data_IF_635456082974
#
_entry.id   IF_635456082974
#
_cell.length_a   1.000
_cell.length_b   1.000
_cell.length_c   1.000
_cell.angle_alpha   90.00
_cell.angle_beta   90.00
_cell.angle_gamma   90.00
#
_symmetry.space_group_name_H-M   'P 1'
#
loop_
_entity.id
_entity.type
_entity.pdbx_description
1 polymer ?
#
# COMPACT_ATOMS: atom_id res chain seq x y z
N UNK A 1 17.81 0.36 9.49
CA UNK A 1 16.98 0.38 8.34
C UNK A 1 15.45 1.13 8.16
N UNK A 2 15.09 1.83 7.49
CA UNK A 2 14.33 2.87 7.11
C UNK A 2 13.09 2.19 6.20
N UNK A 3 12.06 2.79 6.67
CA UNK A 3 10.71 2.23 6.02
C UNK A 3 9.80 2.98 5.07
N UNK A 4 10.03 3.15 3.61
CA UNK A 4 9.53 4.23 2.68
C UNK A 4 8.08 3.81 2.58
N UNK A 5 6.85 4.62 3.06
CA UNK A 5 5.46 4.46 2.83
C UNK A 5 5.11 4.99 1.89
N UNK A 6 4.84 4.49 0.64
CA UNK A 6 4.41 4.63 -0.78
C UNK A 6 2.64 4.43 -0.58
N UNK A 7 1.57 5.10 -1.18
CA UNK A 7 0.39 5.17 -1.41
C UNK A 7 0.44 4.41 -3.11
N UNK A 8 -0.28 3.46 -2.85
CA UNK A 8 -0.15 2.69 -4.48
C UNK A 8 -1.09 3.49 -5.26
N UNK A 9 -0.88 3.53 -6.68
CA UNK A 9 -1.91 4.31 -7.26
C UNK A 9 -3.29 3.34 -7.32
N UNK A 10 -4.60 4.11 -6.83
CA UNK A 10 -5.58 3.08 -6.74
C UNK A 10 -5.70 2.57 -8.31
N UNK A 11 -6.25 1.39 -8.26
CA UNK A 11 -6.64 0.76 -9.26
C UNK A 11 -8.07 0.90 -9.65
N UNK A 12 -8.52 2.33 -9.57
CA UNK A 12 -9.41 2.65 -10.52
C UNK A 12 -9.36 2.83 -12.03
N UNK A 13 -8.02 3.01 -12.61
CA UNK A 13 -7.29 2.74 -13.67
C UNK A 13 -6.77 2.00 -14.61
N UNK A 14 -6.91 0.71 -14.37
CA UNK A 14 -6.23 -0.03 -15.61
C UNK A 14 -6.92 -0.34 -16.54
N UNK A 15 -7.24 0.20 -17.63
CA UNK A 15 -8.00 -0.50 -18.72
C UNK A 15 -7.75 -1.92 -18.71
N UNK A 16 -8.87 -2.26 -19.48
CA UNK A 16 -8.34 -4.09 -19.38
C UNK A 16 -7.61 -4.17 -20.94
N UNK A 17 -6.25 -3.72 -20.72
CA UNK A 17 -5.48 -4.52 -21.48
C UNK A 17 -5.68 -5.89 -21.78
N UNK A 18 -5.96 -6.25 -22.90
CA UNK A 18 -6.32 -7.76 -23.44
C UNK A 18 -5.27 -8.51 -23.03
N UNK A 19 -4.93 -9.02 -22.15
CA UNK A 19 -3.81 -10.25 -22.25
C UNK A 19 -4.22 -11.43 -20.61
N UNK A 20 -4.25 -12.39 -20.71
CA UNK A 20 -4.85 -13.78 -19.91
C UNK A 20 -3.83 -13.96 -19.12
N UNK A 21 -3.54 -13.20 -17.89
CA UNK A 21 -2.72 -13.57 -16.85
C UNK A 21 -3.32 -12.65 -16.06
N UNK A 22 -4.26 -14.03 -15.62
CA UNK A 22 -5.17 -13.44 -14.05
C UNK A 22 -3.90 -13.77 -13.03
N UNK A 23 -3.69 -12.02 -12.60
CA UNK A 23 -2.99 -12.34 -11.21
C UNK A 23 -4.13 -12.11 -10.09
N UNK A 24 -4.55 -13.32 -9.05
CA UNK A 24 -5.27 -13.66 -7.95
C UNK A 24 -4.72 -12.14 -7.19
N UNK A 25 -5.96 -11.76 -7.09
CA UNK A 25 -5.71 -10.77 -5.78
C UNK A 25 -4.93 -11.34 -4.42
N UNK A 26 -3.88 -10.61 -4.23
CA UNK A 26 -3.13 -10.26 -3.54
C UNK A 26 -1.25 -11.29 -3.54
N UNK A 27 -1.52 -11.36 -4.82
CA UNK A 27 0.10 -11.01 -5.48
C UNK A 27 1.05 -9.85 -5.59
N UNK A 28 1.98 -9.83 -5.30
CA UNK A 28 2.92 -8.52 -5.89
C UNK A 28 3.08 -9.15 -7.18
N UNK A 29 2.99 -7.83 -7.92
CA UNK A 29 3.56 -8.02 -9.61
C UNK A 29 4.98 -8.49 -9.62
N UNK A 30 4.87 -9.35 -11.14
CA UNK A 30 6.23 -9.68 -10.80
C UNK A 30 7.15 -8.95 -11.41
N UNK A 31 7.10 -7.41 -11.73
CA UNK A 31 7.94 -6.39 -11.92
C UNK A 31 7.44 -5.55 -10.33
N UNK A 32 8.98 -5.15 -10.05
CA UNK A 32 8.71 -4.35 -9.31
C UNK A 32 7.95 -2.67 -9.95
N UNK A 33 7.06 -2.02 -8.80
CA UNK A 33 5.88 -1.36 -8.91
C UNK A 33 6.64 0.04 -9.16
N UNK A 34 6.20 0.48 -10.13
CA UNK A 34 6.97 2.18 -10.23
C UNK A 34 6.26 3.06 -9.57
N UNK A 35 7.33 2.63 -8.41
CA UNK A 35 7.18 3.79 -7.32
C UNK A 35 7.72 5.15 -7.48
N UNK A 36 6.89 6.01 -7.83
CA UNK A 36 7.02 7.52 -7.93
C UNK A 36 7.55 8.36 -6.46
N UNK A 37 8.53 9.46 -6.56
CA UNK A 37 8.24 10.39 -5.07
C UNK A 37 7.35 10.95 -5.11
N UNK A 38 5.68 11.36 -5.81
CA UNK A 38 4.99 11.71 -5.12
C UNK A 38 4.44 10.96 -5.04
N UNK A 39 4.61 9.73 -4.74
CA UNK A 39 3.63 8.58 -3.80
C UNK A 39 4.23 8.34 -2.63
N UNK A 40 5.26 9.04 -2.26
CA UNK A 40 5.95 8.55 -1.08
C UNK A 40 5.64 10.08 0.06
N UNK A 41 4.83 9.04 0.51
CA UNK A 41 3.72 9.56 1.91
C UNK A 41 4.87 9.62 2.96
N UNK A 42 5.96 9.08 3.05
CA UNK A 42 6.97 9.81 4.45
C UNK A 42 7.41 8.32 4.58
N UNK A 43 9.03 8.28 5.56
CA UNK A 43 9.76 7.78 5.71
C UNK A 43 9.85 7.58 7.35
N UNK A 44 9.85 6.18 7.84
CA UNK A 44 10.21 5.61 9.08
C UNK A 44 10.70 4.56 9.62
N UNK A 45 11.06 5.10 10.70
CA UNK A 45 11.80 3.91 11.28
C UNK A 45 11.74 2.49 11.59
N UNK A 46 10.15 2.28 11.87
CA UNK A 46 9.64 0.95 11.85
C UNK A 46 8.43 0.60 10.48
N UNK A 47 8.49 -0.27 10.21
CA UNK A 47 7.21 -1.01 9.98
C UNK A 47 5.58 -1.08 10.31
N UNK A 48 5.45 -0.77 12.00
CA UNK A 48 4.58 -0.72 12.51
C UNK A 48 4.41 1.38 12.74
N UNK A 49 5.51 1.31 12.95
CA UNK A 49 4.85 3.50 12.53
C UNK A 49 4.40 3.24 11.20
N UNK A 50 5.05 3.49 10.17
CA UNK A 50 4.72 3.80 8.45
C UNK A 50 2.86 2.89 8.79
N UNK A 51 2.49 1.86 9.24
CA UNK A 51 1.19 1.89 9.80
C UNK A 51 0.44 2.76 10.33
N UNK A 52 1.10 2.75 11.62
CA UNK A 52 0.08 3.90 12.13
C UNK A 52 0.01 4.67 11.57
N UNK A 53 1.42 5.66 11.25
CA UNK A 53 0.83 6.65 10.00
C UNK A 53 -0.08 6.61 9.22
N UNK A 54 -0.24 5.37 8.21
CA UNK A 54 -1.60 5.27 7.27
C UNK A 54 -2.71 5.53 7.97
N UNK A 55 -2.76 4.93 9.13
CA UNK A 55 -4.53 4.58 9.82
C UNK A 55 -4.50 5.96 10.48
N UNK A 56 -4.06 6.54 10.96
CA UNK A 56 -3.77 7.87 11.47
C UNK A 56 -4.34 9.17 10.26
N UNK A 57 -3.31 9.10 9.02
CA UNK A 57 -4.12 9.70 8.20
C UNK A 57 -5.17 9.32 7.62
N UNK A 58 -6.34 7.80 7.78
CA UNK A 58 -7.46 7.81 7.15
C UNK A 58 -8.47 8.30 8.16
N UNK A 59 -8.14 8.59 9.45
CA UNK A 59 -9.05 8.60 10.83
C UNK A 59 -8.63 10.55 10.82
N UNK A 60 -7.91 11.00 10.33
CA UNK A 60 -7.66 11.95 10.15
C UNK A 60 -8.91 12.70 8.80
N UNK A 61 -8.82 11.95 7.89
CA UNK A 61 -9.94 12.01 6.73
C UNK A 61 -11.33 11.82 7.63
N UNK A 62 -11.48 11.03 8.41
CA UNK A 62 -12.90 11.28 9.08
C UNK A 62 -13.34 9.32 8.52
N UNK A 63 -12.46 9.00 8.06
CA UNK A 63 -12.50 7.37 7.79
C UNK A 63 -12.57 6.32 9.11
N UNK A 64 -13.05 5.81 9.30
CA UNK A 64 -12.82 4.49 9.87
C UNK A 64 -12.07 3.75 10.10
N UNK A 65 -11.37 2.69 10.15
CA UNK A 65 -10.20 2.06 10.14
C UNK A 65 -11.01 0.90 10.16
N UNK A 66 -11.40 -0.31 9.62
CA UNK A 66 -12.22 -1.40 9.60
C UNK A 66 -11.31 -2.80 9.82
N UNK A 67 -10.64 -2.55 8.79
CA UNK A 67 -9.83 -3.98 8.09
C UNK A 67 -8.46 -3.48 8.08
N UNK A 68 -7.14 -4.26 8.32
CA UNK A 68 -5.93 -3.94 8.02
C UNK A 68 -5.03 -5.67 7.59
N UNK A 69 -5.29 -5.44 6.26
CA UNK A 69 -4.26 -6.52 6.13
C UNK A 69 -2.89 -6.24 5.37
N UNK A 70 -1.80 -7.14 5.16
CA UNK A 70 -0.41 -6.66 5.07
C UNK A 70 -0.19 -8.25 4.22
N UNK A 71 0.41 -7.89 2.82
CA UNK A 71 1.11 -9.26 2.07
C UNK A 71 2.60 -9.77 2.68
N UNK A 72 2.85 -10.92 1.86
CA UNK A 72 4.28 -11.71 2.04
C UNK A 72 5.09 -10.44 1.88
N UNK A 73 5.83 -9.64 2.33
CA UNK A 73 7.23 -9.23 2.24
C UNK A 73 8.23 -9.79 1.50
N UNK A 74 8.88 -9.42 0.28
CA UNK A 74 9.84 -9.79 -0.97
C UNK A 74 10.70 -9.32 -0.78
N UNK A 75 11.79 -10.47 -0.41
CA UNK A 75 13.14 -10.47 0.11
C UNK A 75 14.02 -9.81 -1.11
N UNK A 76 13.99 -9.77 -2.43
CA UNK A 76 14.42 -9.47 -3.34
C UNK A 76 13.77 -7.93 -3.85
N UNK A 77 12.49 -7.46 -3.49
CA UNK A 77 12.41 -6.22 -4.09
C UNK A 77 12.70 -5.15 -2.76
N UNK A 78 12.78 -6.02 -1.65
CA UNK A 78 12.06 -5.33 -0.22
C UNK A 78 10.80 -4.68 -0.24
N UNK A 79 10.13 -5.24 -0.86
CA UNK A 79 8.72 -4.81 -0.85
C UNK A 79 7.63 -5.46 -0.28
N UNK A 80 6.68 -4.81 0.77
CA UNK A 80 5.64 -5.65 1.58
C UNK A 80 4.49 -4.45 0.93
N UNK A 81 2.89 -5.54 0.45
CA UNK A 81 1.93 -5.00 0.24
C UNK A 81 1.12 -4.27 1.68
N UNK A 82 0.57 -3.37 1.69
CA UNK A 82 -0.38 -3.35 3.15
C UNK A 82 -1.43 -2.30 2.09
N UNK A 83 -2.84 -3.15 2.95
CA UNK A 83 -4.13 -2.86 2.35
C UNK A 83 -5.17 -2.76 3.72
N UNK A 84 -5.54 -1.25 3.23
CA UNK A 84 -6.34 -1.13 4.72
C UNK A 84 -7.73 -0.61 4.14
N UNK A 85 -8.85 -0.98 4.83
CA UNK A 85 -9.97 -0.74 4.43
C UNK A 85 -11.09 -0.30 5.21
N UNK A 86 -10.88 1.04 4.87
CA UNK A 86 -11.57 2.05 5.95
C UNK A 86 -13.01 2.17 5.59
N UNK A 87 -13.83 2.84 6.15
CA UNK A 87 -15.46 3.19 5.91
C UNK A 87 -15.53 4.43 6.54
N UNK A 88 -16.27 5.90 4.88
CA UNK A 88 -16.06 7.04 5.67
C UNK A 88 -17.48 7.02 6.27
N UNK A 89 -17.59 8.32 6.59
CA UNK A 89 -19.35 8.80 7.26
C UNK A 89 -20.28 8.25 6.63
N UNK A 90 -20.22 8.47 4.87
CA UNK A 90 -21.20 8.13 4.69
C UNK A 90 -21.28 6.61 4.07
N UNK A 91 -20.88 5.80 5.11
CA UNK A 91 -20.93 3.96 4.92
C UNK A 91 -20.42 3.16 3.50
N UNK A 92 -19.76 4.51 3.27
CA UNK A 92 -18.85 4.12 2.05
C UNK A 92 -17.32 3.47 2.42
N UNK A 93 -16.94 2.00 1.85
CA UNK A 93 -16.09 1.57 2.54
C UNK A 93 -15.26 1.56 1.02
N UNK A 94 -13.84 1.91 0.84
CA UNK A 94 -13.02 2.02 0.18
C UNK A 94 -11.50 0.91 0.68
N UNK A 95 -10.79 -0.13 0.17
CA UNK A 95 -9.91 -0.51 0.35
C UNK A 95 -8.67 0.78 -0.28
N UNK A 96 -7.78 1.30 0.77
CA UNK A 96 -6.40 1.81 -0.03
C UNK A 96 -5.00 0.46 0.38
N UNK A 97 -4.59 0.55 -0.93
CA UNK A 97 -2.95 -0.04 -0.37
C UNK A 97 -2.09 0.83 -0.59
N UNK A 98 -1.34 0.24 0.13
CA UNK A 98 -0.13 0.89 0.20
C UNK A 98 1.35 -0.06 0.08
N UNK A 99 2.69 0.21 -0.27
CA UNK A 99 3.44 0.00 -0.26
C UNK A 99 4.77 0.57 0.87
N UNK A 100 5.15 -0.74 1.65
CA UNK A 100 6.19 -0.29 2.73
C UNK A 100 7.38 -0.96 2.06
N UNK A 101 8.49 -0.22 1.57
CA UNK A 101 9.91 -0.29 1.24
C UNK A 101 11.01 -0.51 2.05
N UNK A 102 11.42 -1.81 2.62
CA UNK A 102 12.54 -1.16 3.12
C UNK A 102 13.70 -0.54 2.45
N UNK A 103 14.49 0.17 3.39
CA UNK A 103 15.70 0.27 2.33
C UNK A 103 16.86 0.02 3.23
N UNK A 104 17.59 -1.20 2.84
CA UNK A 104 18.59 -1.80 3.60
C UNK A 104 20.06 -0.75 3.28
N UNK A 105 20.15 0.11 2.43
CA UNK A 105 21.07 0.95 2.13
C UNK A 105 22.51 0.25 1.77
N UNK A 106 22.94 0.20 0.61
CA UNK A 106 23.60 -0.72 -0.64
C UNK A 106 25.10 0.44 0.01
#
# INVERSE_FOLDING_TARGET
MLVELYAAPSVQDTHPTESPVSNPVGELPDQEPDLSPDQLLGSFDSREEAITFAKEQLLDDGQNVTDTQSGSFDEHTHIEWLTITATAQNGDSAPRTYYLVTDEGY
#
